data_IF_939526410631
#
_entry.id   IF_939526410631
#
_cell.length_a   1.000
_cell.length_b   1.000
_cell.length_c   1.000
_cell.angle_alpha   90.00
_cell.angle_beta   90.00
_cell.angle_gamma   90.00
#
_symmetry.space_group_name_H-M   'P 1'
#
loop_
_entity.id
_entity.type
_entity.pdbx_description
1 polymer ?
#
# COMPACT_ATOMS: atom_id res chain seq x y z
N UNK A 1 -7.29 7.22 1.59
CA UNK A 1 -6.38 5.72 2.23
C UNK A 1 -6.47 4.72 2.82
N UNK A 2 -8.03 4.11 2.10
CA UNK A 2 -8.47 3.11 2.05
C UNK A 2 -7.83 2.02 1.23
N UNK A 3 -6.78 2.83 0.23
CA UNK A 3 -5.91 1.46 -0.31
C UNK A 3 -5.04 1.32 -0.07
N UNK A 4 -4.36 0.04 -0.86
CA UNK A 4 -2.87 -0.16 -0.59
C UNK A 4 -1.87 0.26 -0.33
N UNK A 5 -1.67 0.54 -1.88
CA UNK A 5 -1.23 1.89 -2.78
C UNK A 5 -1.86 3.26 -3.03
N UNK A 6 -1.36 4.34 -2.85
CA UNK A 6 -1.42 5.46 -3.27
C UNK A 6 -0.82 6.65 -3.99
N UNK A 7 -1.14 7.12 -5.33
CA UNK A 7 -0.54 7.82 -6.23
C UNK A 7 -1.18 8.51 -6.63
N UNK A 8 -0.39 9.96 -7.12
CA UNK A 8 -1.40 11.31 -7.23
C UNK A 8 -0.53 11.98 -8.35
N UNK A 9 -1.56 12.91 -8.89
CA UNK A 9 -0.94 14.02 -9.71
C UNK A 9 -0.09 14.66 -8.74
N UNK A 10 0.76 15.70 -9.47
CA UNK A 10 1.60 17.05 -9.42
C UNK A 10 0.74 18.00 -8.67
N UNK A 11 -0.58 18.44 -9.24
CA UNK A 11 -1.93 19.14 -9.02
C UNK A 11 -2.36 19.09 -7.75
N UNK A 12 -2.13 17.42 -7.45
CA UNK A 12 -3.07 17.34 -5.86
C UNK A 12 -2.93 17.82 -4.91
N UNK A 13 -4.26 17.99 -3.98
CA UNK A 13 -3.95 18.77 -2.16
C UNK A 13 -4.74 17.79 -1.98
N UNK A 14 -4.50 17.21 -0.53
CA UNK A 14 -4.50 17.19 0.30
C UNK A 14 -5.01 17.80 1.85
N UNK A 15 -5.30 17.63 2.71
CA UNK A 15 -6.78 18.04 4.11
C UNK A 15 -7.43 17.64 5.00
N UNK A 16 -7.14 17.97 5.92
CA UNK A 16 -8.19 17.48 6.77
C UNK A 16 -8.91 18.99 7.69
N UNK A 17 -9.87 19.62 6.82
CA UNK A 17 -10.72 21.16 7.27
C UNK A 17 -11.33 20.72 8.56
N UNK A 18 -11.87 19.65 9.00
CA UNK A 18 -12.92 19.47 9.56
C UNK A 18 -12.99 20.20 11.52
N UNK A 19 -11.96 20.16 11.76
CA UNK A 19 -11.74 21.25 13.04
C UNK A 19 -11.95 22.36 12.61
N UNK A 20 -11.56 22.93 11.41
CA UNK A 20 -12.44 24.54 10.91
C UNK A 20 -13.82 25.11 10.98
N UNK A 21 -14.42 23.94 10.99
CA UNK A 21 -16.16 23.71 11.19
C UNK A 21 -16.41 23.33 12.72
N UNK A 22 -15.43 23.26 13.65
CA UNK A 22 -15.75 22.96 14.89
C UNK A 22 -15.96 21.31 15.00
N UNK A 23 -15.62 20.26 14.26
CA UNK A 23 -15.75 19.22 14.60
C UNK A 23 -14.57 18.33 13.95
N UNK A 24 -14.48 16.81 14.78
CA UNK A 24 -13.14 16.43 14.12
C UNK A 24 -13.32 15.63 12.91
N UNK A 25 -12.43 15.24 12.28
CA UNK A 25 -12.56 14.28 11.18
C UNK A 25 -13.19 12.61 11.50
N UNK A 26 -14.64 12.75 10.72
CA UNK A 26 -15.36 11.60 11.13
C UNK A 26 -15.47 10.55 10.13
N UNK A 27 -14.61 10.47 9.11
CA UNK A 27 -14.56 9.67 7.93
C UNK A 27 -13.09 8.74 8.09
N UNK A 28 -12.67 8.25 9.34
CA UNK A 28 -11.57 7.99 9.29
C UNK A 28 -10.06 8.26 9.01
N UNK A 29 -10.54 9.67 8.91
CA UNK A 29 -9.15 10.57 9.23
C UNK A 29 -8.39 10.68 10.39
N UNK A 30 -8.71 10.18 11.60
CA UNK A 30 -7.88 10.48 12.58
C UNK A 30 -7.19 9.43 12.79
N UNK A 31 -7.65 8.11 12.32
CA UNK A 31 -7.08 6.72 12.53
C UNK A 31 -6.21 6.10 10.94
N UNK A 32 -6.79 6.34 9.87
CA UNK A 32 -5.82 6.29 8.73
C UNK A 32 -4.84 7.04 8.77
N UNK A 33 -4.91 8.11 8.68
CA UNK A 33 -3.91 9.33 8.56
C UNK A 33 -2.52 9.21 9.47
N UNK A 34 -2.98 9.35 10.82
CA UNK A 34 -2.06 8.47 11.91
C UNK A 34 -0.94 7.54 11.63
N UNK A 35 -1.87 6.52 11.35
CA UNK A 35 -0.83 5.17 10.63
C UNK A 35 -0.21 5.06 9.42
N UNK A 36 -0.69 6.16 8.81
CA UNK A 36 0.16 6.45 7.07
C UNK A 36 1.56 7.49 7.48
N UNK A 37 1.63 8.64 8.37
CA UNK A 37 2.02 9.46 7.93
C UNK A 37 3.03 9.83 9.61
N UNK A 38 3.17 9.10 10.26
CA UNK A 38 2.13 9.28 11.61
C UNK A 38 2.39 10.32 12.09
N UNK A 39 1.85 9.89 13.57
CA UNK A 39 1.08 10.98 14.58
C UNK A 39 1.15 12.37 14.90
N UNK A 40 3.00 12.48 14.54
CA UNK A 40 3.11 13.97 14.83
C UNK A 40 2.33 14.95 13.33
N UNK A 41 2.55 14.24 12.09
CA UNK A 41 1.89 15.01 10.79
C UNK A 41 0.55 14.60 10.39
N UNK A 42 0.03 13.73 11.39
CA UNK A 42 -1.51 13.74 11.14
C UNK A 42 -2.36 15.16 12.53
N UNK A 43 -1.32 14.43 13.56
CA UNK A 43 -1.97 16.03 14.26
C UNK A 43 -2.29 17.29 13.80
N UNK A 44 -0.34 17.64 12.89
CA UNK A 44 -0.58 19.10 12.22
C UNK A 44 -1.59 19.21 11.17
N UNK A 45 -1.62 18.70 10.37
CA UNK A 45 -2.71 18.69 9.52
C UNK A 45 -4.36 19.03 10.12
N UNK A 46 -4.89 17.88 10.62
CA UNK A 46 -5.97 18.02 11.62
C UNK A 46 -6.06 19.31 12.47
N UNK A 47 -4.97 19.70 12.93
CA UNK A 47 -5.24 20.66 14.36
C UNK A 47 -5.41 21.83 13.25
N UNK A 48 -4.54 22.56 12.15
CA UNK A 48 -4.02 23.59 11.29
C UNK A 48 -5.38 23.53 9.85
N UNK A 49 -6.12 22.41 10.04
CA UNK A 49 -6.84 22.06 9.15
C UNK A 49 -6.79 22.89 7.61
N UNK A 50 -4.91 22.77 7.70
CA UNK A 50 -4.18 23.30 6.64
C UNK A 50 -4.04 22.12 5.26
N UNK A 51 -4.30 22.61 4.15
CA UNK A 51 -4.06 21.59 2.72
C UNK A 51 -2.57 21.29 2.51
N UNK A 52 -2.15 20.13 1.87
CA UNK A 52 -1.12 20.26 2.13
C UNK A 52 -0.61 19.87 0.34
N UNK A 53 0.19 20.43 -0.18
CA UNK A 53 0.72 19.83 -2.06
C UNK A 53 0.69 18.68 -2.08
N UNK A 54 1.10 17.75 -3.54
CA UNK A 54 1.52 16.46 -3.80
C UNK A 54 3.05 16.31 -3.63
N UNK A 55 3.98 17.38 -3.44
CA UNK A 55 5.45 17.18 -2.81
C UNK A 55 5.50 16.43 -0.98
N UNK A 56 4.94 17.31 -0.32
CA UNK A 56 4.53 17.13 1.14
C UNK A 56 3.92 15.96 1.23
N UNK A 57 2.89 15.42 0.71
CA UNK A 57 2.10 14.43 0.46
C UNK A 57 3.10 13.22 0.28
N UNK A 58 3.96 13.47 -0.87
CA UNK A 58 5.07 12.13 -0.90
C UNK A 58 6.05 12.28 0.26
N UNK A 59 6.59 13.37 0.74
CA UNK A 59 7.94 13.25 1.60
C UNK A 59 7.59 12.87 3.22
N UNK A 60 5.68 12.78 3.68
CA UNK A 60 5.35 12.22 4.92
C UNK A 60 4.73 10.95 4.60
N UNK A 61 4.76 10.42 3.51
CA UNK A 61 4.38 9.21 3.09
C UNK A 61 2.63 9.31 2.69
N UNK A 62 2.09 10.04 2.39
CA UNK A 62 0.53 9.91 2.54
C UNK A 62 0.62 9.43 1.07
N UNK A 63 1.16 9.41 0.00
CA UNK A 63 1.28 9.28 -0.69
C UNK A 63 2.53 8.04 -1.13
N UNK A 64 2.87 7.18 -2.17
CA UNK A 64 3.46 6.30 -2.50
C UNK A 64 4.40 7.01 -3.68
N UNK A 65 4.03 8.21 -5.05
CA UNK A 65 4.24 8.58 -6.01
C UNK A 65 3.56 9.88 -6.39
N UNK A 66 4.59 10.84 -6.64
CA UNK A 66 3.54 11.68 -7.56
C UNK A 66 4.36 11.56 -9.21
N UNK A 67 2.92 11.64 -10.00
CA UNK A 67 3.33 12.15 -11.52
C UNK A 67 2.74 13.62 -12.37
N UNK A 68 3.05 13.29 -13.55
CA UNK A 68 2.47 14.74 -14.28
C UNK A 68 0.61 14.17 -14.69
N UNK A 69 0.00 15.02 -14.64
CA UNK A 69 -1.05 14.60 -14.66
C UNK A 69 -1.59 14.35 -15.51
N UNK A 70 -0.76 14.11 -16.83
CA UNK A 70 -1.39 13.59 -17.86
C UNK A 70 -0.86 12.31 -17.73
N UNK A 71 -0.02 11.74 -17.08
CA UNK A 71 0.80 10.36 -17.01
C UNK A 71 0.35 9.81 -16.29
N UNK A 72 -0.15 9.61 -14.80
CA UNK A 72 -0.95 9.07 -13.40
C UNK A 72 -1.31 7.84 -13.97
N UNK A 73 -2.49 8.02 -14.80
CA UNK A 73 -3.57 6.75 -15.38
C UNK A 73 -1.93 5.93 -16.02
N UNK A 74 -1.57 6.62 -16.73
CA UNK A 74 -0.71 5.41 -17.22
C UNK A 74 0.26 4.69 -16.29
N UNK A 75 1.16 5.35 -15.17
CA UNK A 75 1.54 5.40 -14.09
C UNK A 75 1.18 4.19 -13.20
N UNK A 76 -0.37 4.20 -12.96
CA UNK A 76 -1.21 3.27 -12.52
C UNK A 76 -1.93 2.03 -12.69
N UNK A 77 -2.03 1.87 -14.66
CA UNK A 77 -2.14 0.57 -15.14
C UNK A 77 -0.69 0.12 -15.12
N UNK A 78 0.80 0.80 -14.98
CA UNK A 78 1.96 0.47 -15.48
C UNK A 78 2.27 -0.78 -13.91
N UNK A 79 1.84 0.20 -12.81
CA UNK A 79 2.01 -0.40 -11.69
C UNK A 79 0.79 -1.85 -11.21
N UNK A 80 -0.05 -1.78 -11.69
CA UNK A 80 -1.37 -2.90 -11.86
C UNK A 80 -0.92 -3.79 -12.73
N UNK A 81 -0.33 -3.39 -13.91
CA UNK A 81 0.41 -4.54 -14.65
C UNK A 81 1.60 -5.66 -13.86
N UNK A 82 1.81 -4.44 -13.37
CA UNK A 82 3.77 -5.34 -12.59
C UNK A 82 2.93 -5.97 -11.37
N UNK A 83 2.01 -5.81 -10.99
CA UNK A 83 1.14 -6.66 -9.72
C UNK A 83 0.66 -7.83 -10.28
N UNK A 84 -0.23 -7.75 -11.55
CA UNK A 84 -0.73 -9.15 -11.99
C UNK A 84 0.17 -9.42 -12.96
N UNK A 85 1.51 -9.57 -13.19
CA UNK A 85 2.44 -10.55 -13.54
C UNK A 85 2.97 -11.17 -12.51
N UNK A 86 2.91 -10.76 -11.09
CA UNK A 86 3.40 -11.31 -9.76
C UNK A 86 2.40 -13.03 -9.87
N UNK A 87 2.55 -14.04 -8.84
CA UNK A 87 2.13 -14.69 -8.38
C UNK A 87 1.09 -14.82 -7.55
N UNK A 88 -0.25 -14.73 -8.06
CA UNK A 88 -1.41 -13.55 -7.53
C UNK A 88 -1.84 -14.51 -5.91
N UNK A 89 -1.66 -15.48 -5.45
CA UNK A 89 -1.63 -16.37 -4.63
C UNK A 89 -0.49 -15.86 -3.24
N UNK A 90 0.84 -15.31 -3.90
CA UNK A 90 1.74 -15.03 -3.14
C UNK A 90 1.53 -13.01 -2.41
N UNK A 91 0.70 -12.72 -3.85
CA UNK A 91 0.19 -11.71 -3.47
C UNK A 91 -1.07 -11.21 -2.56
N UNK A 92 -2.06 -11.91 -2.73
CA UNK A 92 -2.72 -11.95 -1.51
C UNK A 92 -2.24 -12.30 -0.18
N UNK A 93 -1.57 -13.52 -0.31
CA UNK A 93 -1.09 -14.14 1.19
C UNK A 93 0.01 -12.65 1.67
N UNK A 94 1.16 -12.24 0.76
CA UNK A 94 1.75 -10.39 1.41
C UNK A 94 0.68 -9.88 2.12
N UNK A 95 -0.15 -9.47 0.90
CA UNK A 95 -1.20 -8.26 1.68
C UNK A 95 -1.90 -8.82 2.82
N UNK A 96 -2.53 -9.92 2.74
CA UNK A 96 -2.88 -10.45 3.99
C UNK A 96 -1.98 -10.58 5.86
N UNK A 97 -0.88 -11.16 5.38
CA UNK A 97 0.14 -10.81 6.20
C UNK A 97 0.44 -9.69 6.94
N UNK A 98 0.63 -8.64 6.07
CA UNK A 98 0.82 -7.15 6.21
C UNK A 98 -0.22 -6.60 7.02
N UNK A 99 -1.57 -6.54 6.61
CA UNK A 99 -2.76 -6.02 6.67
C UNK A 99 -2.64 -6.84 8.25
N UNK A 100 -2.88 -8.04 9.06
CA UNK A 100 -3.27 -8.38 9.65
C UNK A 100 -1.49 -8.42 10.64
N UNK A 101 -0.49 -8.58 10.26
CA UNK A 101 0.84 -8.43 11.11
C UNK A 101 0.48 -6.98 11.72
N UNK A 102 0.66 -5.88 11.22
CA UNK A 102 0.41 -4.41 11.93
C UNK A 102 -0.42 -4.24 12.68
N UNK A 103 -1.53 -5.12 12.79
CA UNK A 103 -2.63 -4.77 14.17
C UNK A 103 -1.93 -5.75 15.22
N UNK A 104 -1.19 -6.48 15.11
CA UNK A 104 -0.82 -7.61 16.55
C UNK A 104 0.79 -7.05 17.09
N UNK A 105 1.19 -7.60 17.94
CA UNK A 105 2.72 -7.75 18.12
C UNK A 105 3.37 -8.46 17.24
N UNK A 106 4.95 -8.24 17.09
CA UNK A 106 5.65 -8.46 16.15
C UNK A 106 5.86 -9.96 16.46
N UNK A 107 6.03 -10.87 17.67
CA UNK A 107 6.15 -12.43 17.85
C UNK A 107 5.09 -12.84 16.94
N UNK A 108 4.04 -12.51 17.18
CA UNK A 108 1.98 -12.64 16.71
C UNK A 108 2.72 -12.40 14.86
N UNK A 109 2.77 -11.60 14.40
CA UNK A 109 3.07 -10.71 13.68
C UNK A 109 4.01 -11.79 12.13
N UNK A 110 5.60 -12.02 12.98
CA UNK A 110 6.37 -13.27 12.20
C UNK A 110 5.83 -14.71 12.06
N UNK A 111 4.74 -14.73 13.20
CA UNK A 111 4.10 -16.24 12.85
C UNK A 111 2.95 -16.20 12.37
N UNK A 112 2.35 -15.58 12.09
CA UNK A 112 1.44 -14.99 10.74
C UNK A 112 2.07 -15.13 9.02
N UNK A 113 3.30 -14.12 9.46
CA UNK A 113 4.17 -14.37 8.20
C UNK A 113 4.62 -15.74 7.65
N UNK A 114 5.35 -16.56 8.70
CA UNK A 114 5.35 -17.97 8.42
C UNK A 114 4.35 -18.66 8.01
N UNK A 115 3.28 -18.85 8.67
CA UNK A 115 1.78 -19.48 7.86
C UNK A 115 1.83 -18.96 6.31
N UNK A 116 1.54 -17.45 6.02
CA UNK A 116 1.72 -17.06 4.43
C UNK A 116 2.75 -17.43 3.66
N UNK A 117 3.98 -17.57 4.05
CA UNK A 117 5.00 -17.99 4.04
C UNK A 117 5.03 -19.54 3.08
N UNK A 118 4.43 -20.47 3.93
CA UNK A 118 4.18 -21.85 3.96
C UNK A 118 3.11 -22.11 3.18
N UNK A 119 2.05 -21.66 3.03
CA UNK A 119 1.37 -21.89 2.38
C UNK A 119 1.06 -21.87 0.81
N UNK A 120 2.11 -20.77 0.63
CA UNK A 120 2.20 -20.29 -0.89
C UNK A 120 3.14 -21.82 -1.19
N UNK A 121 4.17 -22.47 -0.72
CA UNK A 121 4.80 -23.88 -1.21
C UNK A 121 3.83 -24.73 -1.65
N UNK A 122 2.49 -24.99 -1.29
CA UNK A 122 1.63 -25.30 -1.59
C UNK A 122 0.91 -25.23 -3.41
N UNK A 123 1.24 -24.18 -3.57
CA UNK A 123 0.34 -23.54 -4.71
C UNK A 123 1.78 -24.18 -6.03
N UNK A 124 1.22 -24.35 -7.42
CA UNK A 124 1.54 -24.71 -8.62
C UNK A 124 2.57 -23.65 -9.46
N UNK A 125 1.88 -22.48 -8.89
CA UNK A 125 3.08 -21.01 -8.89
C UNK A 125 4.24 -20.92 -9.02
N UNK A 126 4.45 -21.17 -7.04
CA UNK A 126 5.61 -21.76 -6.43
C UNK A 126 6.73 -22.38 -7.01
N UNK A 127 5.94 -23.21 -7.63
CA UNK A 127 7.15 -24.44 -8.30
C UNK A 127 7.86 -23.60 -9.64
N UNK A 128 6.59 -22.97 -10.46
CA UNK A 128 6.80 -22.30 -11.35
C UNK A 128 8.27 -21.51 -11.24
N UNK A 129 7.80 -20.12 -10.85
CA UNK A 129 8.06 -19.29 -10.35
C UNK A 129 9.94 -19.93 -9.62
N UNK A 130 10.31 -20.97 -8.97
CA UNK A 130 11.52 -21.20 -8.29
C UNK A 130 12.09 -21.84 -9.14
N UNK A 131 11.61 -22.43 -10.29
CA UNK A 131 12.25 -23.34 -11.33
C UNK A 131 12.82 -22.40 -12.20
N UNK A 132 11.88 -21.44 -12.67
CA UNK A 132 12.37 -20.40 -13.46
C UNK A 132 13.57 -19.81 -12.69
N UNK A 133 13.30 -19.13 -11.80
CA UNK A 133 14.84 -18.53 -10.89
C UNK A 133 15.49 -19.04 -10.66
N UNK A 134 15.72 -20.40 -10.44
CA UNK A 134 17.29 -21.41 -10.54
C UNK A 134 17.79 -21.51 -12.18
N UNK A 135 16.96 -21.60 -12.76
CA UNK A 135 17.00 -21.89 -14.31
C UNK A 135 17.56 -20.54 -14.99
N UNK A 136 17.54 -19.45 -14.32
CA UNK A 136 17.99 -18.00 -14.66
C UNK A 136 16.56 -17.56 -16.36
N UNK A 137 15.31 -18.40 -16.13
CA UNK A 137 14.55 -17.59 -17.19
C UNK A 137 13.77 -17.03 -17.22
N UNK A 138 12.71 -16.50 -17.48
CA UNK A 138 11.20 -15.68 -17.38
C UNK A 138 10.14 -16.88 -16.73
N UNK A 139 9.88 -16.63 -15.73
CA UNK A 139 8.52 -17.62 -15.10
C UNK A 139 7.82 -17.45 -15.91
N UNK A 140 6.70 -18.90 -16.42
CA UNK A 140 5.97 -18.37 -17.24
C UNK A 140 4.18 -17.75 -16.70
N UNK A 141 3.61 -17.10 -17.72
CA UNK A 141 2.45 -16.58 -16.70
C UNK A 141 1.34 -17.88 -15.44
N UNK A 142 1.56 -17.07 -14.29
CA UNK A 142 0.93 -17.58 -12.94
C UNK A 142 -0.75 -17.77 -13.18
N UNK A 143 -1.12 -19.72 -13.00
CA UNK A 143 -2.28 -19.51 -13.24
C UNK A 143 -3.17 -19.76 -11.74
N UNK A 144 -3.15 -18.78 -11.22
CA UNK A 144 -3.29 -18.97 -9.70
C UNK A 144 -3.78 -20.26 -8.68
N UNK A 145 -2.37 -20.89 -8.88
CA UNK A 145 -3.04 -22.57 -8.27
C UNK A 145 -1.94 -22.88 -7.73
#
# INVERSE_FOLDING_TARGET
>A
MSCDIRICAENAVFGQPEVGLGITPGFGGTQRLARLVSPGYAKQLVYTAKNIKAPEALRIGLVNAVYPQAELMGAAKKLAAAIADAAPIAVRASKKAINEGLEQPMDVAIETEAKAFGSCFESEDQRAGMKAFLSKEKHPPYQNR
#
